data_IF_182597833391
#
_entry.id   IF_182597833391
#
_cell.length_a   1.000
_cell.length_b   1.000
_cell.length_c   1.000
_cell.angle_alpha   90.00
_cell.angle_beta   90.00
_cell.angle_gamma   90.00
#
_symmetry.space_group_name_H-M   'P 1'
#
loop_
_entity.id
_entity.type
_entity.pdbx_description
1 polymer ?
#
# COMPACT_ATOMS: atom_id res chain seq x y z
N UNK A 1 -9.36 9.99 -25.93
CA UNK A 1 -8.83 9.71 -24.47
C UNK A 1 -8.92 8.10 -25.22
N UNK A 2 -7.90 7.77 -24.05
CA UNK A 2 -8.24 5.96 -24.10
C UNK A 2 -8.58 5.44 -22.76
N UNK A 3 -9.05 4.94 -22.37
CA UNK A 3 -8.83 4.81 -20.52
C UNK A 3 -9.29 3.27 -20.40
N UNK A 4 -8.14 2.64 -19.44
CA UNK A 4 -8.75 1.81 -18.86
C UNK A 4 -10.11 1.82 -18.65
N UNK A 5 -11.44 0.27 -18.61
CA UNK A 5 -12.69 0.56 -18.68
C UNK A 5 -12.82 0.38 -16.95
N UNK A 6 -11.65 -0.41 -15.93
CA UNK A 6 -12.23 -0.61 -14.46
C UNK A 6 -11.73 1.25 -13.97
N UNK A 7 -11.29 2.11 -14.64
CA UNK A 7 -10.80 3.32 -14.19
C UNK A 7 -12.48 4.04 -13.87
N UNK A 8 -12.83 4.61 -12.75
CA UNK A 8 -14.56 5.30 -12.30
C UNK A 8 -14.08 6.35 -13.36
N UNK A 9 -15.01 6.86 -14.16
CA UNK A 9 -15.01 7.76 -14.74
C UNK A 9 -15.78 8.86 -13.69
N UNK A 10 -15.21 9.72 -12.84
CA UNK A 10 -15.85 10.62 -11.55
C UNK A 10 -16.83 11.67 -12.36
N UNK A 11 -17.16 12.63 -11.91
CA UNK A 11 -17.45 13.95 -12.21
C UNK A 11 -16.47 14.83 -12.91
N UNK A 12 -15.29 14.80 -11.83
CA UNK A 12 -14.16 15.71 -12.44
C UNK A 12 -13.39 15.11 -13.43
N UNK A 13 -13.54 13.67 -13.73
CA UNK A 13 -12.90 13.09 -14.96
C UNK A 13 -13.63 13.32 -15.82
N UNK A 14 -14.94 13.18 -16.21
CA UNK A 14 -16.29 13.21 -16.81
C UNK A 14 -15.71 14.60 -17.89
N UNK A 15 -15.79 15.87 -16.93
CA UNK A 15 -15.71 17.11 -16.95
C UNK A 15 -14.78 17.38 -18.39
N UNK A 16 -13.73 16.77 -18.23
CA UNK A 16 -12.32 16.78 -19.07
C UNK A 16 -12.21 15.89 -20.43
N UNK A 17 -13.22 15.28 -20.82
CA UNK A 17 -13.49 14.69 -21.56
C UNK A 17 -13.77 14.67 -22.45
N UNK A 18 -13.33 14.54 -24.10
CA UNK A 18 -13.71 14.60 -24.98
C UNK A 18 -14.31 13.23 -25.31
N UNK A 19 -13.84 13.06 -26.62
CA UNK A 19 -14.17 11.64 -27.64
C UNK A 19 -13.53 10.37 -26.78
N UNK A 20 -13.86 9.18 -26.29
CA UNK A 20 -13.54 8.39 -24.96
C UNK A 20 -13.35 7.34 -25.48
N UNK A 21 -12.61 6.56 -25.82
CA UNK A 21 -12.38 4.43 -25.90
C UNK A 21 -12.27 4.58 -24.67
N UNK A 22 -12.91 3.41 -24.10
CA UNK A 22 -12.74 2.41 -22.58
C UNK A 22 -12.68 0.91 -23.21
N UNK A 23 -11.29 0.74 -22.99
CA UNK A 23 -10.83 -0.66 -22.81
C UNK A 23 -10.04 -1.66 -22.23
N UNK A 24 -10.01 -2.69 -21.91
CA UNK A 24 -9.68 -3.43 -21.12
C UNK A 24 -8.18 -3.22 -20.67
N UNK A 25 -7.60 -2.93 -19.69
CA UNK A 25 -6.09 -2.59 -19.54
C UNK A 25 -5.19 -3.37 -20.39
N UNK A 26 -5.54 -5.14 -20.56
CA UNK A 26 -4.47 -5.87 -21.46
C UNK A 26 -4.78 -5.69 -23.31
N UNK A 27 -6.02 -4.93 -23.75
CA UNK A 27 -5.92 -4.89 -24.45
C UNK A 27 -5.66 -3.39 -25.47
N UNK A 28 -4.86 -2.71 -24.44
CA UNK A 28 -4.10 -1.00 -24.81
C UNK A 28 -2.98 -1.75 -25.60
N UNK A 29 -2.93 -1.78 -26.97
CA UNK A 29 -1.98 -1.64 -27.43
C UNK A 29 -1.19 -0.33 -28.29
N UNK A 30 -0.37 -0.18 -28.92
CA UNK A 30 -0.15 0.99 -29.94
C UNK A 30 -0.88 1.25 -30.86
N UNK A 31 -1.74 0.09 -31.36
CA UNK A 31 -2.70 -0.12 -32.54
C UNK A 31 -4.19 0.58 -31.63
N UNK A 32 -4.27 0.23 -30.84
CA UNK A 32 -5.43 1.14 -30.52
C UNK A 32 -5.19 2.21 -29.61
N UNK A 33 -4.10 2.85 -29.23
CA UNK A 33 -3.95 4.13 -28.87
C UNK A 33 -3.28 5.21 -29.95
N UNK A 34 -3.09 4.33 -31.06
CA UNK A 34 -2.61 5.52 -32.34
C UNK A 34 -2.87 7.23 -32.03
N UNK A 35 -4.13 7.03 -32.06
CA UNK A 35 -4.86 8.58 -32.13
C UNK A 35 -4.80 9.13 -31.16
N UNK A 36 -4.75 8.67 -29.32
CA UNK A 36 -5.11 9.18 -28.81
C UNK A 36 -4.19 10.29 -27.83
N UNK A 37 -4.90 11.62 -27.76
CA UNK A 37 -4.08 12.19 -27.03
C UNK A 37 -3.56 12.20 -25.32
N UNK A 38 -4.66 10.94 -24.85
CA UNK A 38 -4.54 10.56 -22.98
C UNK A 38 -4.62 9.43 -23.29
N UNK A 39 -3.88 9.01 -22.23
CA UNK A 39 -3.76 7.20 -22.31
C UNK A 39 -4.06 7.70 -20.69
N UNK A 40 -5.00 6.68 -20.31
CA UNK A 40 -5.12 6.47 -18.34
C UNK A 40 -5.31 5.25 -18.02
N UNK A 41 -4.52 4.57 -17.78
CA UNK A 41 -3.63 3.37 -17.44
C UNK A 41 -4.15 2.84 -16.20
N UNK A 42 -4.14 1.39 -15.48
CA UNK A 42 -3.78 0.63 -14.28
C UNK A 42 -2.50 0.32 -14.60
N UNK A 43 -2.21 -0.58 -13.37
CA UNK A 43 -0.82 -1.20 -12.98
C UNK A 43 -0.70 -2.20 -13.96
N UNK A 44 -1.58 -2.78 -14.32
CA UNK A 44 -1.96 -4.15 -15.37
C UNK A 44 -1.44 -3.79 -16.65
N UNK A 45 -0.97 -2.44 -17.43
CA UNK A 45 -0.80 -2.00 -18.53
C UNK A 45 0.80 -1.72 -18.35
N UNK A 46 1.73 -2.14 -18.89
CA UNK A 46 2.45 -1.70 -18.78
C UNK A 46 3.50 -0.36 -20.11
N UNK A 47 3.46 0.97 -19.34
CA UNK A 47 3.69 1.96 -20.01
C UNK A 47 5.67 2.05 -20.06
N UNK A 48 6.04 1.76 -21.81
CA UNK A 48 6.98 1.80 -22.00
C UNK A 48 7.43 1.94 -23.20
N UNK A 49 8.46 2.55 -23.73
CA UNK A 49 8.46 2.73 -25.34
C UNK A 49 7.56 1.56 -26.33
N UNK A 50 7.83 0.77 -26.10
CA UNK A 50 7.17 -0.54 -27.52
C UNK A 50 5.66 -0.22 -27.23
N UNK A 51 4.90 0.80 -26.23
CA UNK A 51 3.70 1.09 -26.18
C UNK A 51 3.13 2.43 -26.74
N UNK A 52 4.31 3.55 -26.58
CA UNK A 52 3.92 4.88 -26.91
C UNK A 52 4.91 5.37 -28.29
N UNK A 53 5.94 4.54 -28.28
CA UNK A 53 6.51 5.08 -29.58
C UNK A 53 5.68 4.87 -31.44
N UNK A 54 5.63 6.24 -31.67
CA UNK A 54 4.86 6.34 -32.84
C UNK A 54 3.44 6.68 -32.56
N UNK A 55 2.94 6.70 -31.05
CA UNK A 55 1.39 7.47 -31.08
C UNK A 55 1.33 8.63 -31.12
N UNK A 56 0.15 8.79 -31.31
CA UNK A 56 -0.48 10.92 -30.73
C UNK A 56 -0.37 10.82 -28.96
N UNK A 57 0.01 9.84 -28.28
CA UNK A 57 -0.27 10.55 -26.74
C UNK A 57 0.50 11.63 -26.42
N UNK A 58 0.36 12.41 -25.77
CA UNK A 58 0.58 13.50 -25.30
C UNK A 58 0.81 13.11 -23.71
N UNK A 59 -0.31 12.86 -23.22
CA UNK A 59 0.31 12.83 -21.79
C UNK A 59 -0.99 11.31 -21.45
N UNK A 60 0.01 10.35 -20.09
CA UNK A 60 -0.15 9.24 -19.80
C UNK A 60 -0.32 9.59 -18.39
N UNK A 61 -1.50 8.83 -17.80
CA UNK A 61 -1.47 8.82 -16.22
C UNK A 61 -1.91 7.55 -15.53
N UNK A 62 -1.66 7.43 -14.41
CA UNK A 62 -2.05 6.20 -14.50
C UNK A 62 -3.02 6.07 -12.96
N UNK A 63 -4.03 5.02 -13.00
CA UNK A 63 -5.39 5.58 -11.72
C UNK A 63 -4.36 5.01 -10.00
N UNK A 64 -3.33 4.43 -10.04
CA UNK A 64 -2.72 3.60 -9.06
C UNK A 64 -1.55 4.70 -8.60
N UNK A 65 -1.45 4.47 -7.26
CA UNK A 65 -0.53 4.74 -6.63
C UNK A 65 1.07 4.76 -6.81
N UNK A 66 1.15 3.77 -7.14
CA UNK A 66 2.62 2.84 -7.50
C UNK A 66 2.99 2.99 -9.30
N UNK A 67 3.99 3.24 -9.74
CA UNK A 67 4.14 3.75 -10.78
C UNK A 67 5.62 1.86 -11.64
N UNK A 68 5.46 1.12 -10.54
CA UNK A 68 6.49 0.42 -11.14
C UNK A 68 6.67 -0.43 -12.21
N UNK A 69 5.06 0.08 -13.01
CA UNK A 69 4.66 -0.44 -14.37
C UNK A 69 4.97 0.99 -15.76
N UNK A 70 5.29 2.38 -14.97
CA UNK A 70 5.65 2.95 -15.84
C UNK A 70 7.31 3.25 -16.03
N UNK A 71 8.16 3.14 -17.68
CA UNK A 71 9.08 3.20 -17.59
C UNK A 71 9.59 5.13 -18.00
N UNK A 72 9.82 5.05 -16.32
CA UNK A 72 9.60 6.67 -16.76
C UNK A 72 10.72 7.27 -18.02
N UNK A 73 11.66 6.83 -17.86
CA UNK A 73 12.92 7.40 -18.57
C UNK A 73 12.55 7.06 -20.09
N UNK A 74 12.10 6.43 -20.53
CA UNK A 74 11.19 6.29 -21.84
C UNK A 74 10.22 7.40 -21.92
N UNK A 75 9.49 7.44 -21.08
CA UNK A 75 8.27 8.66 -21.22
C UNK A 75 8.90 9.24 -21.80
N UNK A 76 9.59 10.12 -20.63
CA UNK A 76 10.25 11.86 -20.78
C UNK A 76 10.82 11.49 -22.26
N UNK A 77 12.05 10.68 -22.52
CA UNK A 77 12.44 10.85 -23.70
C UNK A 77 11.56 10.83 -24.93
N UNK A 78 10.40 10.19 -24.63
CA UNK A 78 9.81 10.97 -26.14
C UNK A 78 8.70 11.68 -25.48
N UNK A 79 9.34 12.82 -24.63
CA UNK A 79 7.99 13.60 -24.30
C UNK A 79 7.00 14.10 -24.08
N UNK A 80 6.70 12.86 -23.76
CA UNK A 80 5.25 12.45 -22.82
C UNK A 80 5.30 12.66 -21.57
N UNK A 81 4.08 13.72 -21.47
CA UNK A 81 3.74 14.43 -19.49
C UNK A 81 3.27 13.06 -18.76
N UNK A 82 3.32 12.97 -17.69
CA UNK A 82 2.71 11.55 -16.96
C UNK A 82 2.44 12.04 -15.64
N UNK A 83 1.84 11.69 -15.11
CA UNK A 83 1.25 11.59 -13.90
C UNK A 83 0.72 10.29 -13.41
N UNK A 84 0.91 9.98 -11.65
CA UNK A 84 0.20 9.15 -11.16
C UNK A 84 -0.24 9.45 -10.30
N UNK A 85 -1.07 8.84 -9.57
CA UNK A 85 -2.24 9.01 -8.19
C UNK A 85 -1.32 8.75 -6.62
N UNK A 86 -0.87 9.14 -6.44
CA UNK A 86 0.38 8.60 -4.91
C UNK A 86 -1.13 9.55 -3.69
N UNK A 87 -0.99 8.45 -3.04
CA UNK A 87 -1.86 8.10 -1.44
C UNK A 87 -3.37 8.02 -1.98
N UNK A 88 -4.14 7.86 -3.48
CA UNK A 88 -5.61 7.31 -3.50
C UNK A 88 -5.58 6.29 -2.81
N UNK A 89 -4.93 5.39 -2.36
CA UNK A 89 -5.49 3.84 -2.01
C UNK A 89 -4.91 4.11 -0.15
N UNK A 90 -4.45 5.02 0.22
CA UNK A 90 -3.16 4.88 1.90
C UNK A 90 -4.63 4.79 2.59
N UNK A 91 -5.94 5.70 2.87
CA UNK A 91 -6.95 5.29 3.58
C UNK A 91 -7.25 3.73 3.81
N UNK A 92 -7.39 3.40 2.48
CA UNK A 92 -7.62 1.77 2.58
C UNK A 92 -6.43 0.71 3.17
N UNK A 93 -5.07 1.24 2.44
CA UNK A 93 -3.91 0.28 3.15
C UNK A 93 -4.03 0.63 4.74
N UNK A 94 -4.19 1.69 5.56
CA UNK A 94 -4.40 1.78 7.00
C UNK A 94 -4.88 0.90 7.64
N UNK A 95 -6.75 1.28 7.11
CA UNK A 95 -7.67 0.40 7.22
C UNK A 95 -7.50 -1.12 7.26
N UNK A 96 -6.91 -1.39 5.92
CA UNK A 96 -6.53 -3.42 6.07
C UNK A 96 -5.07 -3.13 7.23
N UNK A 97 -4.25 -2.67 7.08
CA UNK A 97 -3.74 -2.81 8.78
C UNK A 97 -3.89 -3.01 9.85
N UNK A 98 -4.85 -2.08 10.24
CA UNK A 98 -5.72 -2.75 11.83
C UNK A 98 -6.66 -3.39 11.40
N UNK A 99 -7.00 -3.71 10.27
CA UNK A 99 -7.81 -5.18 10.12
C UNK A 99 -7.04 -6.39 10.82
N UNK A 100 -6.15 -6.07 9.92
CA UNK A 100 -4.86 -7.38 10.31
C UNK A 100 -4.32 -7.08 11.76
N UNK A 101 -4.19 -6.28 12.45
CA UNK A 101 -4.09 -6.28 13.60
C UNK A 101 -4.52 -7.09 14.70
N UNK A 102 -6.41 -6.70 14.18
CA UNK A 102 -7.25 -6.91 14.84
C UNK A 102 -7.52 -8.63 14.71
N UNK A 103 -7.12 -9.08 13.55
CA UNK A 103 -7.63 -10.49 13.04
C UNK A 103 -6.08 -11.18 13.74
N UNK A 104 -4.85 -10.35 13.80
CA UNK A 104 -3.83 -11.42 14.59
C UNK A 104 -4.14 -11.59 15.85
N UNK A 105 -4.94 -10.92 16.61
CA UNK A 105 -5.04 -10.45 17.98
C UNK A 105 -3.93 -9.88 18.59
N UNK A 106 -3.49 -8.93 17.68
CA UNK A 106 -2.43 -7.69 18.11
C UNK A 106 -2.64 -6.46 18.99
N UNK A 107 -4.27 -6.19 18.21
CA UNK A 107 -4.48 -4.72 18.23
C UNK A 107 -4.63 -4.40 19.74
N UNK A 108 -5.26 -5.24 20.67
CA UNK A 108 -5.27 -4.91 21.75
C UNK A 108 -3.93 -4.50 22.82
N UNK A 109 -3.16 -5.35 22.16
CA UNK A 109 -1.52 -5.44 22.75
C UNK A 109 -0.89 -4.01 22.15
N UNK A 110 -0.72 -3.50 21.23
CA UNK A 110 -0.66 -2.10 20.92
C UNK A 110 -0.96 -1.25 21.14
N UNK A 111 -2.48 -0.93 21.18
CA UNK A 111 -3.25 -0.09 22.56
C UNK A 111 -2.79 -0.28 24.09
N UNK A 112 -2.30 -1.11 24.48
CA UNK A 112 -1.72 -1.63 25.74
C UNK A 112 -0.32 -1.01 26.02
N UNK A 113 0.67 -0.43 25.31
CA UNK A 113 1.53 0.00 24.42
C UNK A 113 2.74 -1.08 24.38
N UNK A 114 2.63 -1.96 23.07
CA UNK A 114 3.54 -2.55 22.57
C UNK A 114 3.61 -2.33 21.78
N UNK A 115 5.29 -1.92 21.42
CA UNK A 115 5.70 -0.82 20.05
C UNK A 115 5.79 -1.48 18.46
N UNK A 116 5.03 -0.46 18.20
CA UNK A 116 4.81 -0.98 16.33
C UNK A 116 6.42 0.10 15.71
N UNK A 117 6.88 -0.86 14.78
CA UNK A 117 7.93 -0.44 14.51
C UNK A 117 7.01 -0.05 12.76
N UNK A 118 7.55 1.26 12.14
CA UNK A 118 7.06 1.28 10.71
C UNK A 118 8.24 1.25 9.99
N UNK A 119 8.22 1.19 8.52
CA UNK A 119 9.51 1.05 7.73
C UNK A 119 8.94 1.84 6.18
N UNK A 120 9.14 3.37 5.98
CA UNK A 120 8.66 3.95 5.45
C UNK A 120 7.49 4.94 5.87
N UNK A 121 7.50 6.25 5.55
CA UNK A 121 6.47 7.39 6.13
C UNK A 121 6.23 8.24 5.53
N UNK A 122 5.96 7.49 4.18
CA UNK A 122 4.86 8.48 3.21
C UNK A 122 3.63 8.01 3.19
N UNK A 123 2.95 8.12 2.16
CA UNK A 123 1.11 8.69 2.33
C UNK A 123 0.91 7.34 3.34
N UNK A 124 0.96 6.14 3.50
CA UNK A 124 0.48 5.36 3.85
C UNK A 124 1.08 5.43 5.48
N UNK A 125 2.46 5.16 5.48
CA UNK A 125 3.09 4.96 7.29
C UNK A 125 3.30 6.30 7.93
N UNK A 126 2.60 7.41 7.16
CA UNK A 126 2.54 8.57 8.43
C UNK A 126 1.33 8.74 7.97
N UNK A 127 -0.01 8.11 7.59
CA UNK A 127 -1.28 8.03 8.11
C UNK A 127 -1.46 6.76 9.40
N UNK A 128 -0.90 5.97 9.05
CA UNK A 128 -0.58 4.58 10.39
C UNK A 128 -0.06 5.36 11.10
N UNK A 129 0.86 5.82 11.43
CA UNK A 129 1.64 6.24 12.62
C UNK A 129 0.71 7.39 13.10
N UNK A 130 -0.07 8.41 12.63
CA UNK A 130 -0.31 9.24 13.21
C UNK A 130 -2.04 8.44 13.60
N UNK A 131 -2.58 7.57 13.21
CA UNK A 131 -3.42 6.97 13.74
C UNK A 131 -3.50 5.94 14.91
N UNK A 132 -2.48 5.61 15.15
CA UNK A 132 -2.31 4.37 16.04
C UNK A 132 -1.66 5.44 17.34
N UNK A 133 -0.97 6.83 16.89
CA UNK A 133 -0.52 7.51 18.13
C UNK A 133 -1.35 8.32 18.82
N UNK A 134 -2.27 8.93 17.75
CA UNK A 134 -3.57 8.79 18.37
C UNK A 134 -4.86 7.91 19.41
N UNK A 135 -4.52 6.72 18.96
CA UNK A 135 -4.79 5.84 19.78
C UNK A 135 -4.12 5.46 21.33
N UNK A 136 -3.12 6.42 20.72
CA UNK A 136 -2.08 5.92 22.28
C UNK A 136 -0.76 5.24 21.95
N UNK A 137 -0.87 4.82 21.02
CA UNK A 137 0.14 3.74 20.56
C UNK A 137 1.58 3.81 20.44
N UNK A 138 2.45 2.96 21.34
CA UNK A 138 3.77 3.39 20.81
C UNK A 138 4.14 3.42 19.49
N UNK A 139 4.66 4.29 18.69
CA UNK A 139 4.91 3.85 17.10
C UNK A 139 6.52 4.72 17.13
N UNK A 140 7.11 3.88 16.37
CA UNK A 140 8.31 4.46 15.68
C UNK A 140 8.34 4.31 14.42
N UNK A 141 9.07 4.87 13.64
CA UNK A 141 9.40 4.69 11.99
C UNK A 141 11.18 5.02 11.49
N UNK A 142 11.13 4.28 10.49
CA UNK A 142 12.22 4.53 9.65
C UNK A 142 12.11 4.82 8.36
N UNK A 143 12.46 6.30 8.21
CA UNK A 143 12.83 6.70 6.35
C UNK A 143 13.76 7.56 6.38
N UNK A 144 14.91 7.06 5.13
CA UNK A 144 16.00 7.43 5.58
C UNK A 144 15.53 9.08 3.89
N UNK A 145 14.75 8.59 3.38
CA UNK A 145 14.85 9.85 2.39
C UNK A 145 14.04 10.63 2.95
N UNK A 146 13.35 10.84 4.15
CA UNK A 146 12.74 12.32 4.36
C UNK A 146 13.15 12.99 5.28
N UNK A 147 12.86 14.17 4.83
CA UNK A 147 13.51 15.23 5.44
C UNK A 147 12.43 16.13 6.28
N UNK A 148 11.76 16.46 5.73
CA UNK A 148 10.45 16.54 6.82
C UNK A 148 9.69 15.72 7.92
N UNK A 149 10.55 15.30 8.98
CA UNK A 149 10.41 15.06 9.75
C UNK A 149 8.62 15.36 10.68
N UNK A 150 7.76 14.63 10.69
CA UNK A 150 6.65 14.94 11.74
C UNK A 150 7.28 14.47 12.87
N UNK A 151 7.06 15.98 13.76
CA UNK A 151 8.03 16.31 15.38
C UNK A 151 6.32 15.25 16.06
N UNK A 152 5.63 14.61 15.63
CA UNK A 152 4.68 13.68 16.49
C UNK A 152 4.83 12.65 16.62
N UNK A 153 5.93 12.12 15.29
CA UNK A 153 6.04 10.39 15.51
C UNK A 153 7.81 10.44 15.95
N UNK A 154 8.24 9.14 16.66
CA UNK A 154 9.44 8.61 16.79
C UNK A 154 10.26 8.37 15.60
N UNK A 155 11.76 9.22 15.51
CA UNK A 155 12.22 8.63 14.81
C UNK A 155 13.19 7.42 14.91
N UNK A 156 13.85 6.68 14.27
CA UNK A 156 13.86 4.74 15.09
C UNK A 156 15.15 4.77 13.71
N UNK A 157 16.63 4.78 13.72
CA UNK A 157 17.13 3.80 12.77
C UNK A 157 16.57 2.32 12.27
N UNK A 158 16.91 1.98 11.57
CA UNK A 158 16.42 0.68 10.88
C UNK A 158 16.82 -0.80 12.12
N UNK A 159 17.75 -0.48 12.10
CA UNK A 159 18.28 -1.46 13.38
C UNK A 159 17.60 -1.49 14.48
N UNK A 160 16.78 -0.41 14.63
CA UNK A 160 16.31 -0.53 15.87
C UNK A 160 14.63 -0.56 15.82
N UNK A 161 13.98 -0.65 14.23
CA UNK A 161 13.19 -0.96 13.94
C UNK A 161 12.85 -2.69 14.20
N UNK A 162 13.94 -3.59 13.64
CA UNK A 162 13.85 -4.87 13.51
C UNK A 162 14.25 -5.34 15.14
N UNK A 163 14.03 -4.65 15.91
CA UNK A 163 13.63 -5.20 17.38
C UNK A 163 12.30 -5.00 17.88
N UNK A 164 11.37 -4.35 16.88
CA UNK A 164 10.32 -4.02 17.38
C UNK A 164 9.24 -5.57 17.60
N UNK A 165 8.60 -5.80 17.96
CA UNK A 165 7.44 -6.85 18.13
C UNK A 165 6.72 -6.84 17.02
N UNK A 166 6.20 -5.75 16.44
CA UNK A 166 5.18 -5.17 15.19
C UNK A 166 5.83 -4.88 14.77
N UNK A 167 6.40 -4.82 13.50
CA UNK A 167 6.57 -4.52 11.92
C UNK A 167 5.67 -4.45 10.90
N UNK A 168 5.63 -3.09 10.34
CA UNK A 168 4.92 -2.90 9.06
C UNK A 168 5.74 -2.45 7.91
N UNK A 169 5.82 -2.71 7.09
CA UNK A 169 6.63 -2.33 5.86
C UNK A 169 5.18 -1.12 5.08
N UNK A 170 6.01 -0.41 4.35
CA UNK A 170 4.95 0.68 3.87
C UNK A 170 6.20 1.59 3.09
N UNK A 171 7.52 0.81 2.73
CA UNK A 171 8.06 1.92 1.83
C UNK A 171 7.89 1.91 0.17
N UNK A 172 8.19 2.79 -0.83
CA UNK A 172 8.00 2.67 -1.94
C UNK A 172 9.47 1.41 -2.64
N UNK A 173 9.26 0.72 -3.60
CA UNK A 173 10.43 0.40 -4.23
C UNK A 173 11.19 1.53 -5.08
N UNK A 174 12.38 1.23 -5.08
CA UNK A 174 13.74 1.77 -5.77
C UNK A 174 14.63 1.42 -5.37
N UNK A 175 15.57 1.58 -6.10
CA UNK A 175 17.30 1.19 -6.70
C UNK A 175 17.82 1.99 -5.85
N UNK A 176 17.70 2.87 -5.27
CA UNK A 176 18.29 4.69 -5.82
C UNK A 176 19.85 4.20 -4.34
N UNK A 177 21.10 4.12 -4.83
CA UNK A 177 21.49 4.60 -3.62
C UNK A 177 21.91 6.10 -2.88
N UNK A 178 22.19 5.76 -1.78
CA UNK A 178 22.86 4.44 -0.90
C UNK A 178 21.22 4.03 0.25
N UNK A 179 20.64 4.49 -0.23
CA UNK A 179 18.86 3.54 0.13
C UNK A 179 18.11 2.80 -0.41
N UNK A 180 19.16 2.43 -1.10
CA UNK A 180 17.97 1.43 -2.43
C UNK A 180 17.08 0.21 -0.88
N UNK A 181 15.69 0.15 -1.49
CA UNK A 181 14.33 -0.24 -0.77
C UNK A 181 14.28 -1.92 -1.44
N UNK A 182 14.87 -2.28 -2.59
CA UNK A 182 14.48 -3.53 -3.03
C UNK A 182 15.43 -4.56 -1.83
N UNK A 183 15.32 -5.39 -1.66
CA UNK A 183 15.76 -6.62 -0.77
C UNK A 183 16.37 -6.01 0.59
N UNK A 184 15.55 -5.17 0.91
CA UNK A 184 15.80 -3.88 2.16
C UNK A 184 15.75 -5.01 3.14
N UNK A 185 15.10 -6.06 3.74
CA UNK A 185 14.24 -7.02 4.31
C UNK A 185 15.31 -8.24 3.89
N UNK A 186 16.60 -8.36 4.05
CA UNK A 186 17.28 -9.70 3.50
C UNK A 186 17.28 -10.49 4.95
N UNK A 187 18.18 -12.23 4.45
CA UNK A 187 17.98 -12.91 5.43
C UNK A 187 18.39 -12.70 6.76
N UNK A 188 19.72 -12.03 6.47
CA UNK A 188 20.46 -11.71 7.65
C UNK A 188 19.58 -10.54 8.68
N UNK A 189 18.92 -9.29 7.77
CA UNK A 189 17.83 -8.84 8.69
C UNK A 189 16.74 -9.08 9.63
N UNK A 190 16.29 -10.50 8.50
CA UNK A 190 15.52 -11.37 8.89
C UNK A 190 16.27 -12.36 10.16
N UNK A 191 17.18 -13.11 10.11
CA UNK A 191 17.41 -13.61 11.36
C UNK A 191 17.90 -12.47 12.63
N UNK A 192 17.91 -11.10 12.74
CA UNK A 192 18.46 -10.16 13.47
C UNK A 192 16.90 -10.20 14.08
N UNK A 193 15.48 -10.02 13.47
CA UNK A 193 14.35 -10.09 13.73
C UNK A 193 13.90 -11.18 14.70
N UNK A 194 14.12 -12.46 13.91
CA UNK A 194 14.32 -13.58 15.02
C UNK A 194 14.83 -14.14 16.45
N UNK A 195 16.33 -13.18 16.38
CA UNK A 195 17.12 -13.13 17.39
C UNK A 195 16.43 -12.30 18.47
N UNK A 196 15.89 -11.14 18.39
CA UNK A 196 14.73 -10.13 18.78
C UNK A 196 13.82 -11.02 19.62
N UNK A 197 13.39 -11.67 19.04
CA UNK A 197 12.14 -11.90 19.62
C UNK A 197 12.12 -13.54 20.79
N UNK A 198 14.13 -14.07 20.68
CA UNK A 198 14.10 -15.13 21.50
C UNK A 198 13.97 -14.45 22.96
N UNK A 199 14.01 -13.59 23.57
CA UNK A 199 12.93 -12.98 24.48
C UNK A 199 12.28 -12.86 25.45
N UNK A 200 11.60 -12.82 24.62
CA UNK A 200 9.77 -13.02 24.46
C UNK A 200 8.81 -14.40 23.86
N UNK A 201 8.05 -14.45 24.80
CA UNK A 201 7.09 -15.50 24.87
C UNK A 201 5.91 -15.64 23.91
N UNK A 202 5.84 -14.21 23.55
CA UNK A 202 4.85 -13.78 22.80
C UNK A 202 4.84 -13.80 21.24
N UNK A 203 5.98 -13.95 20.73
CA UNK A 203 6.38 -14.12 19.25
C UNK A 203 6.19 -12.47 18.98
N UNK A 204 6.21 -12.07 17.74
CA UNK A 204 5.93 -10.44 16.76
C UNK A 204 5.30 -11.03 15.96
N UNK A 205 4.43 -9.78 14.95
CA UNK A 205 3.79 -9.69 14.28
C UNK A 205 4.56 -8.75 12.73
N UNK A 206 5.05 -9.08 11.94
CA UNK A 206 5.28 -8.72 10.17
C UNK A 206 3.97 -8.52 9.63
N UNK A 207 3.64 -7.47 8.58
CA UNK A 207 2.59 -7.38 7.90
C UNK A 207 3.44 -6.92 7.15
N UNK A 208 3.24 -6.75 5.60
CA UNK A 208 4.17 -6.61 4.49
C UNK A 208 2.42 -6.41 3.84
N UNK A 209 1.94 -4.94 3.49
CA UNK A 209 1.44 -3.96 2.24
C UNK A 209 1.74 -2.77 1.41
N UNK A 210 3.31 -2.98 1.14
CA UNK A 210 3.66 -2.24 0.75
C UNK A 210 3.98 -3.11 -0.47
N UNK A 211 5.58 -3.63 -0.86
CA UNK A 211 5.81 -4.08 -2.10
C UNK A 211 6.51 -5.38 -1.66
N UNK A 212 6.26 -6.96 -2.36
CA UNK A 212 6.89 -7.46 -1.87
C UNK A 212 8.28 -7.76 -1.96
N UNK A 213 9.05 -7.03 -3.20
CA UNK A 213 10.38 -6.88 -3.25
C UNK A 213 11.01 -5.97 -2.26
N UNK A 214 10.43 -5.78 -1.19
CA UNK A 214 11.16 -5.23 -0.32
C UNK A 214 12.12 -5.81 0.82
N UNK A 215 11.14 -7.08 0.60
CA UNK A 215 11.91 -8.40 1.44
C UNK A 215 12.49 -9.77 0.14
N UNK A 216 13.86 -10.34 0.46
CA UNK A 216 13.91 -11.19 -0.09
C UNK A 216 13.22 -12.26 -0.06
N UNK A 217 13.26 -13.70 -0.84
CA UNK A 217 12.30 -14.74 -0.38
C UNK A 217 13.44 -15.49 0.51
N UNK A 218 14.21 -15.29 0.79
CA UNK A 218 15.21 -16.06 1.80
C UNK A 218 14.81 -14.60 3.46
N UNK A 219 14.67 -14.35 3.27
CA UNK A 219 14.04 -13.28 4.61
C UNK A 219 12.56 -14.08 4.69
N UNK A 220 11.74 -13.72 4.03
CA UNK A 220 10.67 -14.28 3.82
C UNK A 220 10.36 -16.30 4.49
N UNK A 221 11.62 -16.64 4.00
CA UNK A 221 11.50 -18.36 4.76
C UNK A 221 12.00 -18.14 6.00
N UNK A 222 12.55 -17.37 6.37
CA UNK A 222 13.37 -17.17 7.77
C UNK A 222 12.13 -16.98 8.98
N UNK A 223 11.27 -16.16 7.94
CA UNK A 223 9.89 -15.10 9.24
C UNK A 223 9.03 -16.22 9.52
N UNK A 224 8.65 -17.18 8.16
CA UNK A 224 7.56 -18.01 8.47
C UNK A 224 8.23 -19.47 8.82
N UNK A 225 9.39 -19.59 9.63
CA UNK A 225 10.14 -20.41 10.30
C UNK A 225 10.08 -20.18 11.56
N UNK A 226 9.52 -18.95 12.01
CA UNK A 226 10.10 -18.68 13.34
C UNK A 226 8.53 -18.65 14.25
N UNK A 227 9.20 -18.11 15.41
CA UNK A 227 7.77 -17.06 16.11
C UNK A 227 7.34 -15.73 15.41
N UNK A 228 7.18 -15.27 14.35
CA UNK A 228 6.88 -14.82 14.03
C UNK A 228 5.34 -14.55 13.21
N UNK A 229 4.58 -14.12 13.67
CA UNK A 229 2.98 -14.41 12.80
C UNK A 229 3.22 -13.27 11.28
N UNK A 230 2.97 -13.60 10.15
CA UNK A 230 3.66 -13.51 9.22
C UNK A 230 2.21 -13.01 8.48
N UNK A 231 1.63 -11.47 7.80
CA UNK A 231 0.83 -11.15 7.10
C UNK A 231 1.52 -10.33 5.69
N UNK A 232 0.50 -11.21 4.53
CA UNK A 232 1.34 -10.84 3.77
C UNK A 232 0.30 -9.97 2.43
N UNK A 233 0.09 -9.00 1.79
CA UNK A 233 -0.73 -8.42 1.01
C UNK A 233 0.19 -8.06 -0.22
N UNK A 234 1.26 -8.61 -0.14
CA UNK A 234 2.07 -8.07 -1.42
C UNK A 234 3.64 -9.24 -0.78
N UNK A 235 4.28 -9.89 -1.99
CA UNK A 235 5.23 -10.82 -1.52
C UNK A 235 6.21 -10.52 -2.54
N UNK A 236 7.35 -11.28 -2.34
CA UNK A 236 8.73 -11.70 -3.43
C UNK A 236 8.22 -12.23 -4.47
N UNK A 237 8.70 -11.82 -5.62
CA UNK A 237 8.35 -11.91 -7.50
C UNK A 237 6.87 -12.87 -7.17
N UNK A 238 6.03 -11.97 -7.23
CA UNK A 238 4.82 -11.41 -7.63
C UNK A 238 4.67 -11.40 -9.14
N UNK A 239 3.72 -12.01 -9.73
CA UNK A 239 2.38 -13.23 -9.30
C UNK A 239 2.43 -14.34 -8.95
N UNK A 240 3.94 -14.76 -9.53
CA UNK A 240 4.21 -15.90 -8.92
C UNK A 240 4.40 -16.83 -7.73
N UNK A 241 3.79 -17.56 -7.04
CA UNK A 241 3.88 -18.13 -5.75
C UNK A 241 3.83 -19.33 -5.54
N UNK A 242 4.85 -19.11 -4.71
CA UNK A 242 5.07 -21.02 -3.68
C UNK A 242 3.82 -21.25 -3.46
N UNK A 243 3.14 -22.57 -3.92
CA UNK A 243 1.87 -22.85 -2.50
C UNK A 243 2.55 -23.39 -1.25
N UNK A 244 3.66 -23.81 -0.91
CA UNK A 244 4.49 -24.43 0.32
C UNK A 244 4.78 -23.15 0.90
N UNK A 245 4.97 -22.20 0.58
CA UNK A 245 5.51 -20.54 1.36
C UNK A 245 4.68 -20.15 1.89
N UNK A 246 3.13 -19.88 0.47
CA UNK A 246 2.04 -19.40 1.42
C UNK A 246 1.16 -20.24 2.43
N UNK A 247 1.69 -21.38 2.31
CA UNK A 247 0.73 -22.33 3.26
C UNK A 247 1.24 -22.01 4.70
N UNK A 248 2.71 -21.64 4.77
CA UNK A 248 3.45 -20.84 5.95
C UNK A 248 3.11 -19.75 6.56
N UNK A 249 2.95 -18.96 5.95
CA UNK A 249 2.20 -17.55 5.87
C UNK A 249 1.12 -17.63 7.40
N UNK A 250 0.77 -16.93 8.28
CA UNK A 250 -0.44 -17.26 9.06
C UNK A 250 -1.60 -16.54 7.91
N UNK A 251 -1.55 -15.20 7.38
CA UNK A 251 -2.40 -14.70 6.37
C UNK A 251 -1.71 -14.33 5.47
N UNK A 252 -2.33 -14.20 3.91
CA UNK A 252 -2.35 -14.03 2.84
C UNK A 252 -3.23 -13.12 2.26
N UNK A 253 -3.05 -12.01 1.22
CA UNK A 253 -4.08 -11.56 0.49
C UNK A 253 -3.53 -11.55 -0.98
N UNK A 254 -4.53 -11.32 -1.87
CA UNK A 254 -3.90 -11.05 -3.61
C UNK A 254 -3.82 -9.51 -3.79
N UNK A 255 -2.69 -8.76 -2.83
CA UNK A 255 -2.40 -7.38 -3.59
C UNK A 255 -3.93 -6.25 -3.05
N UNK A 256 -4.43 -6.79 -2.49
CA UNK A 256 -5.99 -5.69 -2.28
C UNK A 256 -5.74 -4.96 -1.03
N UNK A 257 -4.71 -4.53 -0.55
CA UNK A 257 -4.97 -3.75 0.73
C UNK A 257 -5.49 -2.35 0.02
N UNK A 258 -4.73 -1.83 -0.72
CA UNK A 258 -5.21 -0.75 -1.40
C UNK A 258 -6.52 -0.91 -2.24
N UNK A 259 -7.18 -1.61 -2.70
CA UNK A 259 -8.32 -2.35 -3.27
C UNK A 259 -9.91 -1.53 -2.71
N UNK A 260 -10.07 -0.55 -2.79
CA UNK A 260 -11.56 -0.11 -2.42
C UNK A 260 -12.33 0.72 -3.20
N UNK A 261 -13.86 1.43 -3.46
CA UNK A 261 -14.41 1.86 -4.05
C UNK A 261 -14.02 3.48 -3.90
N UNK A 262 -13.43 3.98 -3.24
CA UNK A 262 -13.16 5.28 -3.02
C UNK A 262 -11.79 5.20 -3.20
N UNK A 263 -10.77 4.43 -2.89
CA UNK A 263 -9.73 4.40 -3.39
C UNK A 263 -8.94 4.71 -5.15
N UNK A 264 -9.90 4.06 -5.59
CA UNK A 264 -10.56 3.76 -7.26
C UNK A 264 -10.87 5.62 -7.67
N UNK A 265 -11.82 5.89 -7.13
CA UNK A 265 -12.43 7.38 -7.29
C UNK A 265 -11.38 8.07 -7.06
N UNK A 266 -10.97 8.24 -5.65
CA UNK A 266 -10.03 9.14 -5.39
C UNK A 266 -8.79 9.22 -6.39
N UNK A 267 -8.39 7.93 -7.27
CA UNK A 267 -7.28 7.56 -8.26
C UNK A 267 -7.83 8.73 -9.30
N UNK A 268 -9.08 8.71 -10.06
CA UNK A 268 -9.60 9.32 -10.74
C UNK A 268 -9.84 10.31 -10.90
N UNK A 269 -9.82 11.35 -9.24
CA UNK A 269 -10.15 12.68 -9.72
C UNK A 269 -8.60 13.34 -8.98
N UNK A 270 -7.44 12.63 -8.73
CA UNK A 270 -6.55 12.93 -9.16
C UNK A 270 -5.69 13.05 -10.39
N UNK A 271 -6.34 12.06 -11.20
CA UNK A 271 -5.96 11.94 -12.90
C UNK A 271 -6.48 13.08 -13.38
N UNK A 272 -7.67 13.62 -13.02
CA UNK A 272 -8.84 14.83 -13.85
C UNK A 272 -7.91 15.90 -13.54
N UNK A 273 -7.27 16.33 -12.00
CA UNK A 273 -6.19 17.25 -11.59
C UNK A 273 -4.80 17.36 -12.39
N UNK A 274 -4.28 16.04 -12.54
CA UNK A 274 -3.25 16.22 -13.32
C UNK A 274 -3.33 16.27 -14.71
N UNK A 275 -4.57 16.11 -15.20
CA UNK A 275 -4.98 16.07 -16.63
C UNK A 275 -5.14 17.72 -16.91
N UNK A 276 -5.85 17.95 -15.94
CA UNK A 276 -6.28 19.60 -16.12
C UNK A 276 -5.38 20.33 -16.01
N UNK A 277 -4.46 20.88 -14.88
CA UNK A 277 -3.14 21.23 -14.98
C UNK A 277 -2.12 20.99 -16.32
N UNK A 278 -2.12 20.06 -16.90
CA UNK A 278 -1.62 19.83 -17.93
C UNK A 278 -1.78 20.36 -18.89
N UNK A 279 -3.00 20.59 -19.17
CA UNK A 279 -4.22 21.22 -20.15
C UNK A 279 -4.28 22.51 -20.32
N UNK A 280 -3.85 23.44 -18.80
CA UNK A 280 -4.26 24.81 -18.33
C UNK A 280 -5.26 24.99 -18.31
N UNK A 281 -6.58 23.73 -18.35
CA UNK A 281 -7.73 24.15 -18.01
C UNK A 281 -8.03 24.48 -16.13
N UNK A 282 -9.11 25.58 -16.30
CA UNK A 282 -9.09 25.59 -14.90
C UNK A 282 -9.98 24.12 -14.27
N UNK A 283 -8.94 23.89 -13.58
CA UNK A 283 -9.22 22.52 -12.63
C UNK A 283 -11.13 22.33 -11.95
N UNK A 284 -11.82 21.93 -11.85
CA UNK A 284 -12.65 21.80 -11.02
C UNK A 284 -11.99 21.79 -9.57
N UNK A 285 -12.59 22.62 -9.14
CA UNK A 285 -12.44 23.03 -7.40
C UNK A 285 -12.35 20.89 -6.87
N UNK A 286 -11.23 20.34 -7.07
CA UNK A 286 -10.94 19.12 -6.58
C UNK A 286 -11.08 19.56 -4.58
N UNK A 287 -11.93 18.91 -3.78
CA UNK A 287 -11.74 19.11 -2.38
C UNK A 287 -10.59 18.43 -2.48
N UNK A 288 -9.84 19.22 -1.73
CA UNK A 288 -8.13 18.91 -1.25
C UNK A 288 -8.97 17.45 -0.50
N UNK A 289 -8.11 16.29 -0.43
CA UNK A 289 -8.16 14.93 0.32
C UNK A 289 -7.89 15.86 1.64
N UNK A 290 -8.95 16.81 1.87
CA UNK A 290 -9.01 17.21 3.55
C UNK A 290 -9.03 16.00 4.08
N UNK A 291 -7.80 15.93 5.20
CA UNK A 291 -8.23 14.89 6.15
C UNK A 291 -9.36 14.94 6.94
N UNK A 292 -10.72 14.58 6.28
CA UNK A 292 -12.02 13.77 7.21
C UNK A 292 -11.20 13.23 8.07
N UNK A 293 -10.23 13.57 8.93
CA UNK A 293 -10.11 13.29 10.18
C UNK A 293 -11.10 14.42 10.96
N UNK A 294 -12.11 14.83 10.89
CA UNK A 294 -13.08 15.26 11.59
C UNK A 294 -13.29 14.78 13.35
N UNK A 295 -11.99 14.61 14.00
CA UNK A 295 -11.64 14.42 15.00
C UNK A 295 -10.81 16.22 15.51
N UNK A 296 -11.92 16.60 15.87
CA UNK A 296 -11.48 18.25 16.00
C UNK A 296 -10.71 17.80 17.62
N UNK A 297 -9.26 18.51 17.02
CA UNK A 297 -8.42 18.74 18.36
C UNK A 297 -8.89 19.18 19.30
N UNK A 298 -9.20 18.53 20.15
CA UNK A 298 -9.70 18.83 21.98
C UNK A 298 -9.42 18.00 22.72
N UNK A 299 -8.53 17.21 22.87
CA UNK A 299 -8.11 15.94 23.97
C UNK A 299 -7.17 16.84 24.86
N UNK A 300 -7.64 17.16 25.39
CA UNK A 300 -6.64 17.89 26.70
C UNK A 300 -6.27 16.62 27.81
N UNK A 301 -4.84 16.23 27.63
CA UNK A 301 -4.02 15.02 27.80
C UNK A 301 -4.02 14.75 29.42
N UNK A 302 -5.01 14.61 29.85
CA UNK A 302 -5.59 13.96 30.81
C UNK A 302 -4.86 12.46 31.30
N UNK A 303 -3.98 12.78 32.09
CA UNK A 303 -3.17 11.19 32.61
C UNK A 303 -4.65 10.36 33.55
N UNK A 304 -5.40 9.81 33.06
CA UNK A 304 -6.25 8.94 33.55
C UNK A 304 -5.71 7.67 32.78
N UNK A 305 -5.40 7.07 34.76
CA UNK A 305 -5.09 5.38 35.12
C UNK A 305 -6.78 4.94 34.05
N UNK A 306 -6.04 4.00 33.01
CA UNK A 306 -7.01 3.05 32.21
C UNK A 306 -7.78 1.85 33.06
N UNK A 307 -9.04 2.57 33.41
CA UNK A 307 -10.18 1.86 34.46
C UNK A 307 -10.71 1.17 33.20
N UNK A 308 -11.47 -0.11 34.16
CA UNK A 308 -12.80 -1.33 33.44
C UNK A 308 -13.01 -0.47 32.37
N UNK A 309 -13.12 1.05 31.97
CA UNK A 309 -14.37 1.40 30.92
C UNK A 309 -13.49 1.16 29.53
N UNK A 310 -11.54 1.26 29.62
CA UNK A 310 -11.05 1.22 28.08
C UNK A 310 -11.34 0.05 28.32
N UNK A 311 -10.85 -0.59 28.50
CA UNK A 311 -11.03 -1.79 28.20
C UNK A 311 -11.88 -2.31 27.69
N UNK A 312 -13.10 -1.87 27.64
CA UNK A 312 -14.24 -2.69 26.92
C UNK A 312 -14.63 -2.25 25.59
N UNK A 313 -14.14 -0.39 25.41
CA UNK A 313 -14.22 0.10 24.10
C UNK A 313 -13.13 -0.64 23.42
N UNK A 314 -12.01 -0.84 23.71
CA UNK A 314 -10.48 -1.43 23.03
C UNK A 314 -11.11 -2.94 22.68
N UNK A 315 -11.84 -3.71 23.83
CA UNK A 315 -12.28 -4.95 22.83
C UNK A 315 -13.50 -5.05 22.06
N UNK A 316 -14.58 -4.00 21.94
CA UNK A 316 -15.30 -3.52 21.00
C UNK A 316 -14.68 -2.99 19.92
N UNK A 317 -13.75 -2.13 19.44
CA UNK A 317 -12.87 -1.80 18.64
C UNK A 317 -12.06 -3.12 17.88
N UNK A 318 -11.14 -3.59 18.56
CA UNK A 318 -11.02 -4.85 17.99
C UNK A 318 -12.00 -5.80 17.19
N UNK A 319 -13.12 -5.84 18.37
CA UNK A 319 -13.80 -7.13 17.55
C UNK A 319 -14.38 -6.67 16.21
N UNK A 320 -14.70 -4.73 16.40
CA UNK A 320 -15.51 -4.50 15.16
C UNK A 320 -14.40 -4.39 13.61
N UNK A 321 -13.27 -4.26 14.42
CA UNK A 321 -12.04 -4.34 13.29
C UNK A 321 -12.16 -5.89 12.77
N UNK A 322 -11.85 -6.83 13.36
CA UNK A 322 -12.22 -7.87 13.00
C UNK A 322 -13.63 -8.54 11.92
N UNK A 323 -14.52 -8.10 12.63
CA UNK A 323 -15.94 -7.92 11.67
C UNK A 323 -15.67 -7.65 10.04
N UNK A 324 -14.84 -6.17 10.15
CA UNK A 324 -14.49 -5.62 9.00
C UNK A 324 -13.40 -6.33 8.20
N UNK A 325 -12.67 -6.81 8.67
CA UNK A 325 -11.38 -7.64 7.96
C UNK A 325 -11.95 -8.56 6.99
N UNK A 326 -11.63 -8.54 5.73
CA UNK A 326 -11.48 -8.93 4.37
C UNK A 326 -10.68 -10.34 4.45
N UNK A 327 -9.55 -10.29 5.14
CA UNK A 327 -8.31 -11.28 5.62
C UNK A 327 -8.71 -12.61 5.14
N UNK A 328 -9.48 -13.16 6.18
CA UNK A 328 -10.16 -14.54 6.52
C UNK A 328 -10.03 -15.28 5.07
N UNK A 329 -11.30 -14.45 4.15
CA UNK A 329 -12.07 -14.89 2.93
C UNK A 329 -11.20 -14.48 1.69
N UNK A 330 -10.09 -13.77 1.77
CA UNK A 330 -8.94 -13.58 1.08
C UNK A 330 -7.76 -14.56 1.21
N UNK A 331 -7.35 -14.77 2.40
CA UNK A 331 -6.71 -15.69 2.86
C UNK A 331 -7.36 -17.98 1.97
N UNK A 332 -8.25 -17.39 2.16
CA UNK A 332 -8.47 -18.72 1.80
C UNK A 332 -8.71 -18.84 0.31
N UNK A 333 -9.10 -18.23 -0.52
CA UNK A 333 -9.46 -17.64 -1.86
C UNK A 333 -7.80 -17.99 -2.18
N UNK A 334 -7.11 -17.33 -2.18
CA UNK A 334 -5.73 -17.19 -2.37
C UNK A 334 -5.00 -18.63 -2.60
N UNK A 335 -5.27 -19.17 -1.20
CA UNK A 335 -4.50 -20.69 -0.87
C UNK A 335 -5.23 -21.73 -1.49
N UNK A 336 -6.86 -21.52 -1.85
CA UNK A 336 -7.18 -22.86 -2.76
C UNK A 336 -7.10 -22.27 -4.23
N UNK A 337 -6.86 -21.14 -4.74
CA UNK A 337 -6.33 -20.65 -5.70
C UNK A 337 -4.63 -21.03 -6.52
N UNK A 338 -3.56 -20.76 -5.65
CA UNK A 338 -2.63 -21.57 -5.43
C UNK A 338 -2.48 -23.09 -5.53
N UNK A 339 -3.38 -23.70 -4.78
CA UNK A 339 -3.89 -25.56 -5.32
C UNK A 339 -3.82 -25.77 -6.20
N UNK A 340 -5.02 -25.07 -6.97
CA UNK A 340 -5.27 -24.62 -8.38
C UNK A 340 -4.26 -24.72 -8.89
N UNK A 341 -2.82 -24.35 -9.11
CA UNK A 341 -1.95 -23.81 -10.09
C UNK A 341 -1.95 -22.17 -10.78
N UNK A 342 -2.32 -21.86 -9.84
CA UNK A 342 -2.75 -19.92 -10.01
C UNK A 342 -1.99 -19.58 -11.02
N UNK A 343 -2.43 -18.78 -12.25
CA UNK A 343 -1.72 -17.82 -12.99
C UNK A 343 -2.04 -16.61 -13.35
N UNK A 344 -0.68 -15.63 -13.94
CA UNK A 344 -0.82 -14.74 -13.86
C UNK A 344 -1.96 -13.68 -13.95
N UNK A 345 -2.70 -14.14 -15.00
CA UNK A 345 -4.41 -13.84 -15.33
C UNK A 345 -5.35 -14.02 -14.31
N UNK A 346 -5.30 -15.24 -13.59
CA UNK A 346 -6.34 -15.28 -12.23
C UNK A 346 -5.96 -15.12 -11.22
N UNK A 347 -4.65 -14.23 -11.04
CA UNK A 347 -4.12 -13.32 -10.07
C UNK A 347 -4.32 -12.00 -10.04
N UNK A 348 -4.53 -11.34 -11.41
CA UNK A 348 -5.42 -10.04 -11.39
C UNK A 348 -6.77 -10.00 -10.93
N UNK A 349 -8.02 -11.20 -10.97
CA UNK A 349 -9.37 -11.57 -10.92
C UNK A 349 -9.17 -11.99 -9.65
N UNK A 350 -8.26 -11.77 -8.33
CA UNK A 350 -8.35 -12.38 -7.12
C UNK A 350 -8.86 -11.42 -6.30
#
# INVERSE_FOLDING_TARGET
>A
WVVDDVIPQTAALKALMGDVTTLPGRDITPATISDADILLVRSITPVNESLLAGTAVQFVGTATAGIDHFDIEAIERLGVAWSAAPGSNAVSVVEYVLCALATAGWFERVIAGCPVGLVGLGQVGERLARRLSHLGCQVMAYDPLRSDWPTDICRAEFEEILCQPVISLHANLHDQSPHASRGLLDAARAEQMVAALSKREDGGLFINAGRGELMTLEALTRLVDSPWTVILDTWPGEPSLSADLLSRCDWVSPHIAGHSVKARENGSDLLAAAVARWADAEAPAIPELGDRDGVTSGCDRRSADPGDADSVVIGWMTEFLRQQSILPRENARLRDAAKAGLTSAEFDHL
#
